data_IF_288950398954
#
_entry.id   IF_288950398954
#
_cell.length_a   1.000
_cell.length_b   1.000
_cell.length_c   1.000
_cell.angle_alpha   90.00
_cell.angle_beta   90.00
_cell.angle_gamma   90.00
#
_symmetry.space_group_name_H-M   'P 1'
#
loop_
_entity.id
_entity.type
_entity.pdbx_description
1 polymer ?
#
# COMPACT_ATOMS: atom_id res chain seq x y z
N UNK A 1 9.57 6.36 -48.57
CA UNK A 1 9.81 6.19 -47.18
C UNK A 1 9.68 6.82 -46.14
N UNK A 2 10.11 8.17 -46.37
CA UNK A 2 10.23 9.68 -45.38
C UNK A 2 8.56 9.24 -44.44
N UNK A 3 7.68 9.14 -45.24
CA UNK A 3 6.36 9.65 -44.31
C UNK A 3 5.80 8.01 -44.21
N UNK A 4 6.39 7.03 -44.35
CA UNK A 4 6.28 5.68 -43.79
C UNK A 4 6.84 5.21 -42.55
N UNK A 5 8.06 6.06 -42.62
CA UNK A 5 9.04 5.84 -41.00
C UNK A 5 8.29 6.77 -39.80
N UNK A 6 7.95 8.03 -40.22
CA UNK A 6 7.39 8.70 -39.44
C UNK A 6 6.36 8.29 -39.09
N UNK A 7 5.11 7.15 -39.83
CA UNK A 7 4.14 7.12 -39.46
C UNK A 7 4.75 5.93 -38.21
N UNK A 8 5.67 4.75 -38.38
CA UNK A 8 6.15 4.23 -37.72
C UNK A 8 6.85 4.33 -36.80
N UNK A 9 7.86 5.52 -36.34
CA UNK A 9 7.79 6.18 -35.08
C UNK A 9 6.93 6.73 -34.34
N UNK A 10 5.99 7.16 -35.20
CA UNK A 10 4.83 7.58 -33.77
C UNK A 10 3.52 6.00 -33.39
N UNK A 11 3.61 5.51 -33.93
CA UNK A 11 2.88 4.13 -32.99
C UNK A 11 3.78 3.63 -32.76
N UNK A 12 5.29 3.47 -32.46
CA UNK A 12 6.14 3.22 -31.37
C UNK A 12 6.40 3.88 -29.74
N UNK A 13 5.96 5.42 -29.95
CA UNK A 13 5.89 6.05 -28.86
C UNK A 13 4.33 6.55 -28.13
N UNK A 14 3.23 5.47 -28.80
CA UNK A 14 2.11 5.03 -27.90
C UNK A 14 2.01 4.18 -27.14
N UNK A 15 3.07 2.55 -28.17
CA UNK A 15 3.37 1.73 -26.88
C UNK A 15 3.92 1.72 -25.53
N UNK A 16 4.63 2.97 -24.96
CA UNK A 16 4.69 3.22 -23.71
C UNK A 16 4.05 3.61 -22.72
N UNK A 17 2.77 3.84 -23.04
CA UNK A 17 1.38 3.90 -21.94
C UNK A 17 1.12 2.82 -21.19
N UNK A 18 1.86 1.06 -21.39
CA UNK A 18 1.71 0.26 -20.70
C UNK A 18 2.03 0.30 -19.39
N UNK A 19 3.53 1.26 -18.86
CA UNK A 19 4.22 1.33 -17.51
C UNK A 19 3.32 1.83 -16.54
N UNK A 20 2.69 2.13 -16.50
CA UNK A 20 1.71 2.73 -15.04
C UNK A 20 1.04 2.01 -14.08
N UNK A 21 0.69 0.29 -14.58
CA UNK A 21 0.10 -0.64 -13.80
C UNK A 21 0.81 -1.47 -12.63
N UNK A 22 2.37 -0.56 -12.79
CA UNK A 22 3.07 -1.95 -11.97
C UNK A 22 3.20 -0.40 -10.66
N UNK A 23 2.67 0.48 -10.53
CA UNK A 23 2.51 1.72 -9.57
C UNK A 23 1.73 1.84 -9.05
N UNK A 24 0.49 1.11 -9.26
CA UNK A 24 -0.69 1.05 -8.93
C UNK A 24 -1.34 -0.34 -7.95
N UNK A 25 -2.53 -0.47 -6.93
CA UNK A 25 -3.19 -1.54 -7.10
C UNK A 25 -4.06 -2.53 -8.09
N UNK A 26 -3.65 -3.72 -8.08
CA UNK A 26 -4.47 -4.45 -8.89
C UNK A 26 -5.65 -4.99 -7.81
N UNK A 27 -6.71 -4.40 -7.61
CA UNK A 27 -7.79 -5.02 -7.46
C UNK A 27 -8.38 -5.97 -8.38
N UNK A 28 -8.00 -6.49 -9.21
CA UNK A 28 -9.00 -7.56 -9.68
C UNK A 28 -9.04 -9.27 -8.58
N UNK A 29 -8.58 -9.31 -7.38
CA UNK A 29 -8.77 -10.47 -6.39
C UNK A 29 -8.11 -10.03 -5.11
N UNK A 30 -8.55 -9.75 -4.21
CA UNK A 30 -8.08 -9.81 -2.81
C UNK A 30 -6.33 -9.89 -2.61
N UNK A 31 -5.93 -11.26 -3.41
CA UNK A 31 -4.67 -11.77 -3.45
C UNK A 31 -3.58 -10.56 -4.35
N UNK A 32 -4.23 -10.03 -5.41
CA UNK A 32 -3.89 -9.45 -6.09
C UNK A 32 -3.54 -7.75 -5.47
N UNK A 33 -4.62 -7.63 -4.88
CA UNK A 33 -4.46 -6.09 -4.39
C UNK A 33 -3.63 -6.32 -3.12
N UNK A 34 -3.54 -7.35 -2.21
CA UNK A 34 -2.66 -7.52 -1.06
C UNK A 34 -1.00 -7.38 -1.25
N UNK A 35 -0.35 -8.28 -2.99
CA UNK A 35 0.14 -8.50 -3.24
C UNK A 35 1.04 -7.16 -3.93
N UNK A 36 -0.12 -6.27 -4.47
CA UNK A 36 0.21 -5.46 -4.69
C UNK A 36 0.15 -3.84 -4.17
N UNK A 37 0.04 -4.30 -2.29
CA UNK A 37 0.38 -3.24 -1.18
C UNK A 37 1.66 -4.06 -1.01
N UNK A 38 2.15 -5.34 -0.67
CA UNK A 38 2.94 -5.54 -0.30
C UNK A 38 4.40 -5.06 -1.30
N UNK A 39 4.17 -5.03 -2.28
CA UNK A 39 5.54 -4.52 -3.22
C UNK A 39 5.54 -3.16 -3.41
N UNK A 40 4.44 -2.46 -3.73
CA UNK A 40 4.39 -0.70 -3.74
C UNK A 40 4.83 -0.11 -2.27
N UNK A 41 4.67 -0.77 -1.26
CA UNK A 41 5.58 -0.40 -0.06
C UNK A 41 7.12 -0.05 0.16
N UNK A 42 7.08 -1.34 -0.37
CA UNK A 42 8.99 -1.65 -0.63
C UNK A 42 9.38 -0.79 -1.28
N UNK A 43 9.18 -0.09 -2.05
CA UNK A 43 9.07 1.10 -3.29
C UNK A 43 9.13 2.51 -2.76
N UNK A 44 8.30 2.81 -1.15
CA UNK A 44 8.24 3.66 -0.43
C UNK A 44 9.17 4.36 0.27
N UNK A 45 9.66 5.68 0.59
CA UNK A 45 10.30 6.14 1.37
C UNK A 45 10.11 5.41 2.92
N UNK A 46 10.55 5.52 3.65
CA UNK A 46 10.30 4.92 5.15
C UNK A 46 9.16 5.05 5.79
N UNK A 47 9.03 6.75 6.02
CA UNK A 47 8.20 7.53 6.54
C UNK A 47 6.74 7.13 5.77
N UNK A 48 6.87 6.68 4.67
CA UNK A 48 5.60 6.54 3.58
C UNK A 48 4.78 5.12 4.03
N UNK A 49 5.52 4.27 3.94
CA UNK A 49 5.21 2.74 4.36
C UNK A 49 4.10 2.98 5.41
N UNK A 50 4.38 3.43 6.24
CA UNK A 50 3.19 2.88 7.77
C UNK A 50 2.17 3.94 7.06
N UNK A 51 2.12 5.28 6.63
CA UNK A 51 0.80 5.86 6.22
C UNK A 51 0.08 4.97 5.09
N UNK A 52 0.93 4.42 4.42
CA UNK A 52 0.27 3.59 2.64
C UNK A 52 -0.46 2.74 3.53
N UNK A 53 0.37 1.71 4.24
CA UNK A 53 -0.50 0.53 4.77
C UNK A 53 -1.64 0.81 5.72
N UNK A 54 -1.49 1.48 6.77
CA UNK A 54 -2.75 1.71 7.64
C UNK A 54 -3.83 2.54 6.43
N UNK A 55 -3.91 3.22 5.83
CA UNK A 55 -4.91 3.78 4.36
C UNK A 55 -5.55 2.68 3.91
N UNK A 56 -4.33 1.86 3.55
CA UNK A 56 -5.19 0.82 2.47
C UNK A 56 -6.12 -0.30 3.78
N UNK A 57 -5.55 -0.73 4.88
CA UNK A 57 -6.41 -1.15 6.09
C UNK A 57 -7.75 -0.33 6.66
N UNK A 58 -7.58 0.78 6.76
CA UNK A 58 -8.75 1.70 6.83
C UNK A 58 -9.97 1.70 5.49
N UNK A 59 -9.58 1.99 4.48
CA UNK A 59 -10.35 1.58 3.57
C UNK A 59 -10.95 -0.18 3.62
N UNK A 60 -10.07 -1.36 3.66
CA UNK A 60 -10.76 -2.43 3.68
C UNK A 60 -11.45 -2.32 4.90
N UNK A 61 -11.37 -1.96 6.35
CA UNK A 61 -12.46 -1.76 7.09
C UNK A 61 -13.61 -1.04 7.22
N UNK A 62 -13.84 0.28 6.20
CA UNK A 62 -14.95 0.70 5.62
C UNK A 62 -15.77 0.28 5.00
N UNK A 63 -15.24 -0.91 3.98
CA UNK A 63 -15.71 -1.39 2.87
C UNK A 63 -15.75 -3.31 3.02
N UNK A 64 -16.64 -3.53 4.01
CA UNK A 64 -16.77 -5.04 4.65
C UNK A 64 -17.02 -5.83 3.48
N UNK A 65 -17.79 -5.40 2.06
CA UNK A 65 -17.86 -6.08 1.39
C UNK A 65 -16.61 -6.40 0.53
N UNK A 66 -16.45 -7.39 -0.16
CA UNK A 66 -14.89 -7.58 -0.57
C UNK A 66 -15.04 -7.10 -2.43
N UNK A 67 -15.64 -7.26 -3.01
CA UNK A 67 -16.08 -6.58 -4.51
C UNK A 67 -16.35 -4.53 -3.98
N UNK A 68 -16.52 -3.90 -3.30
CA UNK A 68 -16.90 -2.56 -3.18
C UNK A 68 -15.51 -2.56 -2.63
N UNK A 69 -14.74 -3.16 -1.50
CA UNK A 69 -13.40 -2.60 -0.93
C UNK A 69 -12.74 -2.98 -2.21
N UNK A 70 -12.85 -3.61 -3.15
CA UNK A 70 -11.80 -4.05 -4.31
C UNK A 70 -11.96 -2.61 -5.43
N UNK A 71 -12.97 -2.14 -5.51
CA UNK A 71 -13.78 -1.10 -5.98
C UNK A 71 -12.97 0.08 -5.90
N UNK A 72 -12.81 0.00 -4.37
CA UNK A 72 -12.39 1.31 -3.73
C UNK A 72 -10.99 1.63 -4.14
N UNK A 73 -10.13 0.65 -4.43
CA UNK A 73 -8.70 0.46 -4.44
C UNK A 73 -7.76 0.05 -4.90
N UNK A 74 -8.78 -0.25 -6.57
CA UNK A 74 -7.84 -1.03 -7.87
C UNK A 74 -7.68 0.21 -8.80
N UNK A 75 -6.65 0.24 -8.99
CA UNK A 75 -6.18 1.60 -10.10
C UNK A 75 -5.28 2.40 -8.96
N UNK A 76 -5.30 2.24 -8.30
CA UNK A 76 -5.17 3.60 -7.11
C UNK A 76 -3.61 3.75 -7.13
N UNK A 77 -3.03 4.53 -6.95
CA UNK A 77 -1.73 4.46 -6.51
C UNK A 77 -1.07 4.79 -5.10
N UNK A 78 0.19 4.52 -4.24
CA UNK A 78 0.08 4.98 -2.77
C UNK A 78 -0.56 6.54 -2.37
N UNK A 79 -0.17 7.61 -3.43
CA UNK A 79 -1.09 8.34 -2.45
C UNK A 79 -1.93 8.68 -2.37
N UNK A 80 -2.79 8.08 -3.77
CA UNK A 80 -4.33 8.18 -3.82
C UNK A 80 -4.58 7.16 -2.68
N UNK A 81 -4.51 6.34 -1.89
CA UNK A 81 -4.68 5.12 -1.19
C UNK A 81 -4.63 5.80 0.35
N UNK A 82 -3.42 6.67 0.38
CA UNK A 82 -3.02 7.54 1.55
C UNK A 82 -4.16 8.84 1.50
N UNK A 83 -4.81 9.36 0.28
CA UNK A 83 -5.64 9.91 0.84
C UNK A 83 -6.98 9.49 0.58
N UNK A 84 -7.62 8.82 0.40
CA UNK A 84 -8.50 7.98 0.51
C UNK A 84 -9.07 7.58 1.76
N UNK A 85 -7.39 6.69 2.64
CA UNK A 85 -7.56 6.59 3.75
C UNK A 85 -7.68 7.79 5.12
N UNK A 86 -7.22 9.10 4.67
CA UNK A 86 -7.46 9.98 5.26
C UNK A 86 -8.67 10.87 4.81
N UNK A 87 -9.73 10.52 4.31
CA UNK A 87 -11.06 10.81 4.00
C UNK A 87 -12.01 9.74 4.71
N UNK A 88 -11.40 8.82 5.08
CA UNK A 88 -12.08 8.16 5.57
C UNK A 88 -12.25 8.24 7.18
N UNK A 89 -11.25 8.16 7.14
CA UNK A 89 -10.70 8.71 8.97
C UNK A 89 -11.72 9.48 9.46
N UNK A 90 -11.87 10.98 8.82
CA UNK A 90 -12.24 12.25 8.92
C UNK A 90 -13.34 12.02 9.09
N UNK A 91 -14.27 11.04 7.93
CA UNK A 91 -15.93 10.71 7.94
C UNK A 91 -15.78 10.17 9.08
N UNK A 92 -15.24 9.61 9.54
CA UNK A 92 -16.01 8.11 10.85
C UNK A 92 -15.43 9.00 11.97
N UNK A 93 -14.21 9.79 12.11
CA UNK A 93 -14.51 10.69 13.14
C UNK A 93 -15.40 11.13 13.34
N UNK A 94 -15.93 12.19 12.32
CA UNK A 94 -16.77 13.39 12.57
C UNK A 94 -18.30 12.53 12.74
N UNK A 95 -18.24 10.82 12.76
CA UNK A 95 -19.64 9.89 13.05
C UNK A 95 -19.46 9.70 14.04
N UNK A 96 -18.40 10.16 14.96
CA UNK A 96 -18.17 9.63 16.36
C UNK A 96 -17.68 7.84 17.03
N UNK A 97 -17.07 7.72 15.33
CA UNK A 97 -16.35 6.32 15.61
C UNK A 97 -15.48 6.21 17.10
N UNK A 98 -15.46 5.72 17.82
CA UNK A 98 -14.82 6.07 19.47
C UNK A 98 -13.13 5.49 18.83
N UNK A 99 -13.16 4.53 18.10
CA UNK A 99 -11.58 4.60 17.70
C UNK A 99 -10.69 5.33 16.94
N UNK A 100 -11.83 6.61 16.54
CA UNK A 100 -10.65 7.41 16.31
C UNK A 100 -10.76 8.69 17.06
N UNK A 101 -11.79 8.63 17.95
CA UNK A 101 -12.09 10.18 18.56
C UNK A 101 -10.60 10.34 19.54
N UNK A 102 -9.92 9.31 19.63
CA UNK A 102 -8.89 8.95 20.82
C UNK A 102 -7.38 9.73 20.17
N UNK A 103 -7.70 10.14 19.01
CA UNK A 103 -6.59 11.02 18.45
C UNK A 103 -7.23 12.70 17.74
N UNK A 104 -6.09 13.42 18.16
CA UNK A 104 -6.26 14.55 17.38
C UNK A 104 -6.77 14.76 16.07
N UNK A 105 -5.88 14.23 15.20
CA UNK A 105 -5.39 14.08 13.84
C UNK A 105 -4.84 13.19 13.06
N UNK A 106 -5.51 12.79 12.21
CA UNK A 106 -4.50 11.60 11.01
C UNK A 106 -2.90 11.27 11.60
N UNK A 107 -2.26 12.51 11.37
CA UNK A 107 -0.93 12.38 11.47
C UNK A 107 -0.64 11.65 12.82
N UNK A 108 -1.85 12.30 14.10
CA UNK A 108 -1.53 11.49 14.84
C UNK A 108 -1.45 10.25 15.50
N UNK A 109 -2.52 9.30 14.74
CA UNK A 109 -2.70 8.05 14.61
C UNK A 109 -2.22 7.91 14.06
N UNK A 110 -1.09 8.22 12.89
CA UNK A 110 0.34 7.33 11.96
C UNK A 110 1.17 7.70 13.05
N UNK A 111 1.72 8.26 13.56
CA UNK A 111 2.65 8.70 14.69
C UNK A 111 2.35 7.69 15.78
N UNK A 112 1.50 7.46 16.51
CA UNK A 112 0.83 6.31 17.03
C UNK A 112 1.79 4.95 16.72
N UNK A 113 0.81 4.74 15.61
CA UNK A 113 1.19 3.27 14.74
C UNK A 113 2.70 3.42 14.32
N UNK A 114 3.37 4.01 14.24
CA UNK A 114 4.69 4.10 13.86
C UNK A 114 5.53 3.86 14.75
N UNK A 115 5.36 4.23 15.87
CA UNK A 115 5.65 3.92 17.18
C UNK A 115 5.56 2.51 17.73
N UNK A 116 4.47 2.26 17.72
CA UNK A 116 3.77 0.89 18.07
C UNK A 116 4.67 -0.25 17.45
N UNK A 117 4.75 0.04 16.02
CA UNK A 117 5.76 -0.72 15.17
C UNK A 117 7.47 -0.83 15.46
N UNK A 118 7.59 -0.12 15.65
CA UNK A 118 9.03 0.22 15.92
C UNK A 118 8.89 -0.70 17.29
N UNK A 119 8.42 -0.22 18.38
CA UNK A 119 8.47 -1.09 19.79
C UNK A 119 8.63 -2.81 19.21
N UNK A 120 7.55 -3.00 18.52
CA UNK A 120 7.02 -4.72 18.05
C UNK A 120 8.73 -4.94 17.68
N UNK A 121 9.10 -4.32 16.54
CA UNK A 121 10.70 -4.86 16.00
C UNK A 121 11.97 -4.78 17.00
N UNK A 122 11.86 -4.30 17.78
CA UNK A 122 12.54 -4.29 18.95
C UNK A 122 12.60 -5.16 19.88
N UNK A 123 11.58 -5.71 19.99
CA UNK A 123 10.34 -6.71 20.76
C UNK A 123 11.04 -8.26 20.67
N UNK A 124 10.80 -8.12 18.97
CA UNK A 124 11.62 -9.84 18.27
C UNK A 124 13.19 -10.10 18.35
N UNK A 125 13.28 -10.63 19.50
CA UNK A 125 14.32 -11.43 20.26
C UNK A 125 14.61 -12.47 18.89
N UNK A 126 15.56 -12.62 18.38
CA UNK A 126 16.23 -13.98 17.41
C UNK A 126 16.14 -14.95 18.16
N UNK A 127 15.08 -16.07 17.78
CA UNK A 127 15.06 -17.69 18.48
C UNK A 127 16.54 -17.92 18.02
N UNK A 128 17.17 -18.82 19.14
CA UNK A 128 18.38 -19.59 18.76
C UNK A 128 18.28 -20.65 18.00
N UNK A 129 17.01 -20.99 17.97
CA UNK A 129 16.50 -21.97 16.75
C UNK A 129 16.78 -21.17 15.28
N UNK A 130 16.92 -20.14 15.04
CA UNK A 130 17.06 -19.52 13.37
C UNK A 130 18.16 -20.03 13.41
N UNK A 131 19.28 -19.66 14.19
CA UNK A 131 20.47 -20.17 13.80
C UNK A 131 20.73 -21.79 13.93
N UNK A 132 20.05 -22.64 14.17
CA UNK A 132 20.43 -23.82 13.96
C UNK A 132 20.24 -24.79 12.55
N UNK A 133 19.63 -23.99 11.43
CA UNK A 133 18.72 -24.14 10.19
C UNK A 133 20.05 -23.50 9.55
N UNK A 134 20.75 -22.82 9.47
CA UNK A 134 22.02 -22.23 8.89
C UNK A 134 23.32 -22.93 8.53
N UNK A 135 22.76 -24.43 8.91
CA UNK A 135 24.21 -25.59 9.01
C UNK A 135 23.78 -26.28 7.39
N UNK A 136 22.81 -26.38 7.01
CA UNK A 136 22.36 -27.05 5.91
C UNK A 136 22.53 -26.08 4.31
N UNK A 137 23.17 -25.30 4.16
CA UNK A 137 23.69 -24.77 2.95
C UNK A 137 24.88 -24.74 2.91
N UNK A 138 25.87 -25.48 3.56
CA UNK A 138 27.03 -26.14 3.19
C UNK A 138 27.47 -27.17 2.84
N UNK A 139 27.23 -27.68 1.59
CA UNK A 139 27.49 -28.66 0.73
C UNK A 139 27.67 -27.47 -0.62
#
# INVERSE_FOLDING_TARGET
MRILSALLLSVLTLSLTACGRSEQINGRSSSTAYRSVKMLKERLPPEKRIEFEISFWTIRDAYKDTKEFLSQVDGKNPDEIIETGREIYQQRKNQGFREYQQYSSWEEMIDKYARERREQDRHIKPDKRDKANDVLYKL
#
